data_IF_728811554125
#
_entry.id   IF_728811554125
#
_cell.length_a   1.000
_cell.length_b   1.000
_cell.length_c   1.000
_cell.angle_alpha   90.00
_cell.angle_beta   90.00
_cell.angle_gamma   90.00
#
_symmetry.space_group_name_H-M   'P 1'
#
loop_
_entity.id
_entity.type
_entity.pdbx_description
1 polymer ?
#
# COMPACT_ATOMS: atom_id res chain seq x y z
N UNK A 1 16.06 33.57 -3.57
CA UNK A 1 15.78 31.62 -2.76
C UNK A 1 15.73 31.93 -1.42
N UNK A 2 13.99 31.56 -1.77
CA UNK A 2 13.40 31.62 -0.31
C UNK A 2 13.52 30.87 0.92
N UNK A 3 14.21 29.68 0.19
CA UNK A 3 14.87 28.25 1.12
C UNK A 3 16.32 29.05 2.49
N UNK A 4 17.26 29.68 1.57
CA UNK A 4 18.29 29.99 1.40
C UNK A 4 18.20 31.01 2.86
N UNK A 5 17.57 31.45 2.25
CA UNK A 5 17.51 32.77 3.74
C UNK A 5 16.29 32.44 4.82
N UNK A 6 15.22 31.04 4.79
CA UNK A 6 14.49 30.87 5.74
C UNK A 6 15.63 29.96 6.66
N UNK A 7 16.54 29.29 5.78
CA UNK A 7 17.85 28.34 6.57
C UNK A 7 18.74 29.20 7.34
N UNK A 8 18.95 30.49 6.95
CA UNK A 8 20.34 31.39 7.19
C UNK A 8 19.74 31.54 9.08
N UNK A 9 17.86 32.23 8.83
CA UNK A 9 17.49 32.55 9.83
C UNK A 9 17.12 31.68 11.13
N UNK A 10 17.00 30.14 10.47
CA UNK A 10 16.99 28.89 11.37
C UNK A 10 18.22 28.73 11.97
N UNK A 11 19.17 28.70 11.44
CA UNK A 11 20.62 28.37 11.71
C UNK A 11 20.92 29.58 12.31
N UNK A 12 20.79 31.00 12.62
CA UNK A 12 21.05 31.38 14.00
C UNK A 12 19.93 31.41 15.03
N UNK A 13 18.87 30.80 14.51
CA UNK A 13 18.03 30.81 16.01
C UNK A 13 18.77 29.71 16.88
N UNK A 14 19.13 28.66 16.17
CA UNK A 14 19.65 27.46 16.82
C UNK A 14 21.38 27.04 16.80
N UNK A 15 21.86 28.22 16.81
CA UNK A 15 23.03 28.41 16.85
C UNK A 15 23.94 27.61 18.05
N UNK A 16 24.80 26.94 18.27
CA UNK A 16 25.16 26.24 19.66
C UNK A 16 25.30 27.55 20.64
N UNK A 17 26.64 28.36 19.75
CA UNK A 17 27.45 29.41 20.72
C UNK A 17 26.26 30.27 21.09
N UNK A 18 25.06 30.59 20.93
CA UNK A 18 24.75 31.27 21.31
C UNK A 18 23.10 30.81 22.13
N UNK A 19 23.45 29.69 23.30
CA UNK A 19 22.83 28.98 23.76
C UNK A 19 23.82 29.02 25.22
N UNK A 20 23.31 28.71 26.35
CA UNK A 20 24.26 28.61 28.06
C UNK A 20 24.19 26.94 27.99
N UNK A 21 24.95 26.19 28.44
CA UNK A 21 25.77 25.11 28.22
C UNK A 21 25.12 24.57 28.61
N UNK A 22 24.08 24.23 29.34
CA UNK A 22 22.91 23.41 29.39
C UNK A 22 21.62 22.98 28.47
N UNK A 23 21.61 24.31 27.57
CA UNK A 23 20.72 24.42 26.33
C UNK A 23 21.58 24.01 25.06
N UNK A 24 22.87 23.78 25.07
CA UNK A 24 23.51 23.53 23.86
C UNK A 24 23.52 22.23 23.56
N UNK A 25 22.94 20.99 23.98
CA UNK A 25 22.28 20.03 23.04
C UNK A 25 21.12 20.02 22.45
N UNK A 26 20.23 20.81 23.28
CA UNK A 26 19.45 20.58 22.22
C UNK A 26 19.12 21.94 21.00
N UNK A 27 20.00 22.75 21.10
CA UNK A 27 20.53 23.75 20.34
C UNK A 27 21.26 22.52 18.97
N UNK A 28 22.20 22.09 19.54
CA UNK A 28 22.99 21.37 18.16
C UNK A 28 22.13 20.14 17.81
N UNK A 29 21.02 19.46 18.38
CA UNK A 29 20.33 18.98 17.88
C UNK A 29 19.13 19.59 16.74
N UNK A 30 18.97 20.82 17.10
CA UNK A 30 18.21 21.14 16.36
C UNK A 30 18.63 21.84 15.21
N UNK A 31 19.98 22.15 15.14
CA UNK A 31 21.24 22.80 13.96
C UNK A 31 21.23 22.06 13.19
N UNK A 32 21.28 20.31 13.79
CA UNK A 32 21.85 19.11 12.96
C UNK A 32 20.12 19.23 12.42
N UNK A 33 19.31 18.78 12.53
CA UNK A 33 18.08 18.54 12.23
C UNK A 33 17.80 19.78 10.95
N UNK A 34 18.07 20.93 10.95
CA UNK A 34 18.04 21.82 9.91
C UNK A 34 18.63 22.04 8.70
N UNK A 35 20.10 21.67 9.28
CA UNK A 35 20.92 21.41 8.26
C UNK A 35 20.84 20.49 7.36
N UNK A 36 20.06 19.26 7.70
CA UNK A 36 20.21 18.15 7.26
C UNK A 36 18.32 17.91 6.16
N UNK A 37 17.56 18.72 6.66
CA UNK A 37 16.33 18.99 5.65
C UNK A 37 17.08 20.06 4.82
N UNK A 38 17.70 21.25 4.85
CA UNK A 38 18.41 22.05 4.00
C UNK A 38 18.92 21.30 3.22
N UNK A 39 19.59 20.29 3.13
CA UNK A 39 20.50 19.91 2.16
C UNK A 39 19.72 18.57 1.31
N UNK A 40 18.47 18.04 2.03
CA UNK A 40 17.84 17.14 1.67
C UNK A 40 16.67 18.26 0.79
N UNK A 41 16.12 19.07 1.02
CA UNK A 41 15.73 20.07 0.16
C UNK A 41 16.63 21.00 -1.35
N UNK A 42 17.67 21.13 -0.93
CA UNK A 42 18.79 21.24 -1.92
C UNK A 42 18.99 20.30 -2.91
N UNK A 43 19.03 19.04 -2.43
CA UNK A 43 18.73 17.68 -3.42
C UNK A 43 17.79 17.21 -4.25
N UNK A 44 18.15 17.33 -5.41
CA UNK A 44 17.08 17.40 -6.73
C UNK A 44 16.45 15.89 -6.73
N UNK A 45 16.68 15.27 -5.72
CA UNK A 45 15.86 13.94 -5.54
C UNK A 45 14.39 14.33 -4.66
N UNK A 46 14.76 15.18 -3.76
CA UNK A 46 13.32 15.83 -2.86
C UNK A 46 12.19 16.22 -2.90
N UNK A 47 12.90 17.33 -4.03
CA UNK A 47 11.88 17.99 -4.74
C UNK A 47 10.14 17.48 -5.54
N UNK A 48 10.76 16.11 -5.77
CA UNK A 48 10.26 14.95 -6.47
C UNK A 48 9.11 14.37 -5.45
N UNK A 49 9.47 13.94 -4.30
CA UNK A 49 9.10 13.22 -3.20
C UNK A 49 7.89 14.22 -2.48
N UNK A 50 7.73 15.32 -2.31
CA UNK A 50 7.33 16.21 -1.74
C UNK A 50 6.08 17.23 -2.33
N UNK A 51 6.39 17.02 -3.71
CA UNK A 51 5.45 17.68 -4.85
C UNK A 51 4.99 16.38 -5.43
N UNK A 52 5.13 15.09 -5.09
CA UNK A 52 4.65 13.74 -6.00
C UNK A 52 3.81 12.81 -4.93
N UNK A 53 4.38 13.10 -3.67
CA UNK A 53 3.86 12.13 -2.46
C UNK A 53 4.64 10.89 -2.74
N UNK A 54 4.66 9.84 -1.29
CA UNK A 54 5.24 8.50 -2.03
C UNK A 54 4.56 8.35 -3.09
N UNK A 55 5.49 7.62 -4.12
CA UNK A 55 5.27 7.19 -5.64
C UNK A 55 3.84 6.06 -5.20
N UNK A 56 2.30 6.67 -5.53
CA UNK A 56 1.46 5.85 -6.06
C UNK A 56 1.68 4.68 -7.01
N UNK A 57 2.23 3.67 -6.70
CA UNK A 57 3.02 3.19 -7.73
C UNK A 57 1.73 2.86 -8.40
N UNK A 58 1.05 3.05 -10.01
CA UNK A 58 0.43 2.75 -11.05
C UNK A 58 -0.19 3.85 -11.55
N UNK A 59 0.85 5.17 -12.21
CA UNK A 59 0.67 5.61 -13.05
C UNK A 59 0.69 4.35 -15.12
N UNK A 60 -0.07 3.77 -14.63
CA UNK A 60 0.49 2.22 -15.92
C UNK A 60 -0.72 1.76 -15.95
N UNK A 61 -1.56 2.32 -17.39
CA UNK A 61 -2.79 1.52 -17.72
C UNK A 61 -2.73 -0.35 -17.48
N UNK A 62 -3.05 -1.16 -16.48
CA UNK A 62 -2.05 -2.27 -16.13
C UNK A 62 -3.31 -2.87 -16.32
N UNK A 63 -3.33 -3.95 -16.79
CA UNK A 63 -4.75 -4.90 -17.05
C UNK A 63 -5.11 -5.78 -15.57
N UNK A 64 -5.92 -5.25 -15.06
CA UNK A 64 -6.26 -5.39 -14.00
C UNK A 64 -7.02 -6.63 -13.91
N UNK A 65 -7.21 -7.14 -15.15
CA UNK A 65 -7.57 -8.75 -15.25
C UNK A 65 -6.24 -9.73 -14.89
N UNK A 66 -5.02 -9.32 -15.20
CA UNK A 66 -3.87 -10.14 -14.70
C UNK A 66 -3.64 -10.58 -13.19
N UNK A 67 -4.17 -9.56 -12.72
CA UNK A 67 -3.84 -9.63 -10.67
C UNK A 67 -5.07 -10.55 -10.46
N UNK A 68 -6.18 -10.35 -10.70
CA UNK A 68 -7.52 -11.39 -10.73
C UNK A 68 -7.32 -12.65 -11.08
N UNK A 69 -6.70 -12.95 -12.32
CA UNK A 69 -7.17 -14.72 -13.40
C UNK A 69 -6.56 -15.76 -12.00
N UNK A 70 -5.37 -15.81 -11.07
CA UNK A 70 -5.42 -16.74 -10.45
C UNK A 70 -5.93 -17.28 -8.94
N UNK A 71 -7.05 -16.04 -8.55
CA UNK A 71 -8.02 -15.98 -7.69
C UNK A 71 -9.40 -16.85 -8.62
N UNK A 72 -9.72 -15.94 -9.84
CA UNK A 72 -10.84 -16.35 -10.13
C UNK A 72 -11.06 -18.11 -11.00
N UNK A 73 -9.58 -18.27 -11.16
CA UNK A 73 -9.47 -20.32 -11.79
C UNK A 73 -9.38 -20.59 -10.24
N UNK A 74 -9.23 -20.46 -9.02
CA UNK A 74 -9.04 -21.33 -7.99
C UNK A 74 -10.77 -21.57 -7.35
N UNK A 75 -11.39 -20.40 -7.44
CA UNK A 75 -13.07 -19.98 -7.03
C UNK A 75 -13.45 -20.65 -7.99
N UNK A 76 -13.43 -20.85 -9.74
CA UNK A 76 -14.23 -21.72 -10.49
C UNK A 76 -13.82 -23.14 -10.59
N UNK A 77 -12.27 -23.36 -10.32
CA UNK A 77 -12.32 -24.92 -10.28
C UNK A 77 -12.36 -25.51 -9.49
N UNK A 78 -12.63 -24.93 -7.79
CA UNK A 78 -13.30 -25.55 -6.53
C UNK A 78 -14.87 -25.33 -6.82
N UNK A 79 -15.58 -24.68 -7.36
CA UNK A 79 -17.19 -24.82 -7.45
C UNK A 79 -16.94 -25.74 -8.48
N UNK A 80 -16.20 -26.00 -10.06
CA UNK A 80 -16.71 -26.84 -10.78
C UNK A 80 -16.74 -28.01 -9.99
N UNK A 81 -15.67 -28.32 -9.31
CA UNK A 81 -15.19 -29.94 -9.15
C UNK A 81 -16.07 -30.14 -7.76
N UNK A 82 -16.80 -29.37 -7.08
CA UNK A 82 -17.07 -29.53 -5.76
C UNK A 82 -18.95 -29.37 -6.18
N UNK A 83 -19.46 -28.73 -7.62
CA UNK A 83 -20.78 -29.36 -8.04
C UNK A 83 -20.71 -29.62 -8.72
N UNK A 84 -20.13 -30.54 -9.41
CA UNK A 84 -20.15 -31.84 -10.73
C UNK A 84 -20.01 -33.35 -10.00
N UNK A 85 -19.14 -33.06 -8.58
CA UNK A 85 -19.64 -34.13 -7.36
C UNK A 85 -20.99 -34.77 -7.10
N UNK A 86 -21.26 -33.96 -6.60
CA UNK A 86 -23.01 -33.45 -5.77
C UNK A 86 -23.82 -34.04 -6.92
N UNK A 87 -23.78 -32.92 -8.23
CA UNK A 87 -25.03 -33.68 -9.24
C UNK A 87 -24.99 -34.83 -9.46
N UNK A 88 -23.96 -35.58 -9.78
CA UNK A 88 -23.62 -36.98 -10.07
C UNK A 88 -24.01 -37.48 -9.08
N UNK A 89 -23.93 -37.70 -7.98
CA UNK A 89 -24.04 -38.90 -7.17
C UNK A 89 -25.90 -38.47 -6.59
N UNK A 90 -26.24 -37.45 -6.85
CA UNK A 90 -27.78 -36.87 -6.52
C UNK A 90 -28.34 -37.65 -7.66
N UNK A 91 -27.96 -37.63 -8.66
CA UNK A 91 -28.28 -38.24 -10.04
C UNK A 91 -28.10 -39.96 -9.90
N UNK A 92 -27.27 -40.46 -9.48
CA UNK A 92 -26.80 -41.85 -9.00
C UNK A 92 -28.17 -42.36 -8.44
N UNK A 93 -28.10 -41.48 -6.96
CA UNK A 93 -29.19 -41.87 -5.72
C UNK A 93 -30.57 -42.01 -6.35
N UNK A 94 -31.04 -40.80 -6.84
CA UNK A 94 -32.46 -41.16 -7.67
C UNK A 94 -32.44 -42.27 -8.65
N UNK A 95 -31.53 -43.11 -9.45
CA UNK A 95 -31.46 -43.74 -10.06
C UNK A 95 -31.84 -44.60 -9.50
N UNK A 96 -31.21 -45.31 -8.09
CA UNK A 96 -30.88 -46.02 -7.40
C UNK A 96 -32.11 -46.36 -6.72
N UNK A 97 -32.52 -45.76 -6.09
CA UNK A 97 -34.33 -45.13 -5.39
C UNK A 97 -34.98 -44.30 -6.33
N UNK A 98 -35.83 -45.41 -7.31
CA UNK A 98 -36.33 -44.15 -8.05
C UNK A 98 -37.94 -43.97 -7.17
N UNK A 99 -38.61 -42.94 -6.47
CA UNK A 99 -39.04 -42.49 -5.92
C UNK A 99 -40.72 -42.56 -6.43
N UNK A 100 -41.08 -44.43 -6.06
CA UNK A 100 -42.54 -44.57 -6.46
C UNK A 100 -43.45 -43.60 -5.75
N UNK A 101 -44.01 -42.26 -6.51
CA UNK A 101 -45.09 -41.60 -6.25
C UNK A 101 -46.50 -42.33 -6.55
N UNK A 102 -46.97 -42.56 -5.25
CA UNK A 102 -48.25 -43.48 -5.41
C UNK A 102 -49.47 -41.84 -6.19
N UNK A 103 -49.20 -40.78 -5.60
CA UNK A 103 -50.57 -39.98 -6.57
C UNK A 103 -50.23 -39.70 -7.82
N UNK A 104 -49.40 -40.18 -8.97
CA UNK A 104 -49.27 -39.91 -10.17
C UNK A 104 -49.75 -41.76 -11.06
N UNK A 105 -50.80 -41.34 -11.97
CA UNK A 105 -51.34 -42.45 -12.36
C UNK A 105 -50.82 -43.08 -13.31
#
# INVERSE_FOLDING_TARGET
MQVKAAYRRKVWETHPDCFPVHLKPNAELKFKMISEAYTCLLSVGYSRVVRSGVPRGGGGRRNHALIGLPFLFIILGTAALGGMNVARSYRKQKADYPSHNPFLP
#
